data_IF_137467270159
#
_entry.id   IF_137467270159
#
_cell.length_a   1.000
_cell.length_b   1.000
_cell.length_c   1.000
_cell.angle_alpha   90.00
_cell.angle_beta   90.00
_cell.angle_gamma   90.00
#
_symmetry.space_group_name_H-M   'P 1'
#
loop_
_entity.id
_entity.type
_entity.pdbx_description
1 polymer ?
#
# COMPACT_ATOMS: atom_id res chain seq x y z
N UNK A 1 24.44 15.02 8.54
CA UNK A 1 22.85 14.09 8.17
C UNK A 1 22.61 13.15 8.24
N UNK A 2 21.62 12.56 9.40
CA UNK A 2 21.49 11.25 9.56
C UNK A 2 20.60 10.43 8.28
N UNK A 3 21.38 9.38 7.87
CA UNK A 3 20.30 8.79 6.54
C UNK A 3 20.20 7.34 6.96
N UNK A 4 19.00 7.17 7.04
CA UNK A 4 17.51 5.94 7.63
C UNK A 4 18.04 4.63 6.71
N UNK A 5 18.19 3.66 7.07
CA UNK A 5 18.03 2.35 6.00
C UNK A 5 17.26 2.38 5.19
N UNK A 6 16.06 2.83 5.64
CA UNK A 6 14.82 2.68 5.20
C UNK A 6 13.89 3.50 5.67
N UNK A 7 12.96 4.44 4.88
CA UNK A 7 12.39 5.30 5.41
C UNK A 7 10.70 5.48 4.61
N UNK A 8 9.73 5.25 5.60
CA UNK A 8 8.19 5.14 5.59
C UNK A 8 7.77 6.54 5.29
N UNK A 9 6.85 7.30 4.94
CA UNK A 9 6.00 8.20 4.82
C UNK A 9 4.75 7.43 4.97
N UNK A 10 3.86 8.64 6.47
CA UNK A 10 2.55 7.87 6.62
C UNK A 10 1.76 9.10 6.65
N UNK A 11 0.65 9.49 5.77
CA UNK A 11 -0.02 10.55 5.65
C UNK A 11 -1.43 10.00 5.92
N UNK A 12 -2.22 10.78 7.34
CA UNK A 12 -3.48 9.94 7.90
C UNK A 12 -4.51 11.32 8.10
N UNK A 13 -5.47 11.65 7.28
CA UNK A 13 -6.47 12.69 7.64
C UNK A 13 -7.80 12.26 7.23
N UNK A 14 -8.22 12.93 7.14
CA UNK A 14 -9.73 13.11 6.43
C UNK A 14 -9.36 13.53 5.03
N UNK A 15 -10.21 12.99 3.90
CA UNK A 15 -9.68 13.26 2.73
C UNK A 15 -10.76 12.91 1.90
N UNK A 16 -10.45 12.81 0.35
CA UNK A 16 -11.41 12.62 -0.46
C UNK A 16 -10.73 12.11 -2.26
N UNK A 17 -11.03 12.08 -3.02
CA UNK A 17 -10.21 11.50 -4.10
C UNK A 17 -9.31 12.40 -4.98
N UNK A 18 -9.11 14.07 -4.34
CA UNK A 18 -8.53 14.59 -4.36
C UNK A 18 -7.89 15.63 -3.35
N UNK A 19 -8.35 15.39 -2.02
CA UNK A 19 -7.04 16.01 -0.69
C UNK A 19 -7.38 14.73 0.42
N UNK A 20 -5.70 15.24 1.19
CA UNK A 20 -6.04 14.88 2.57
C UNK A 20 -5.85 16.11 3.32
N UNK A 21 -6.43 16.10 4.69
CA UNK A 21 -6.39 17.25 5.29
C UNK A 21 -6.04 18.40 4.85
N UNK A 22 -7.24 18.87 3.54
CA UNK A 22 -7.41 19.79 2.87
C UNK A 22 -6.02 20.11 2.10
N UNK A 23 -5.13 19.24 2.01
CA UNK A 23 -3.99 19.71 1.05
C UNK A 23 -4.28 18.52 -0.52
N UNK A 24 -3.69 19.03 -1.52
CA UNK A 24 -4.44 18.49 -2.52
C UNK A 24 -3.05 16.97 -2.59
N UNK A 25 -3.99 16.08 -2.97
CA UNK A 25 -2.97 14.57 -3.28
C UNK A 25 -1.81 14.72 -3.58
N UNK A 26 -2.29 15.50 -4.80
CA UNK A 26 -0.71 15.59 -5.39
C UNK A 26 0.00 16.44 -5.67
N UNK A 27 -0.01 16.97 -4.72
CA UNK A 27 1.05 18.19 -3.89
C UNK A 27 2.13 17.40 -3.25
N UNK A 28 0.92 16.20 -2.28
CA UNK A 28 1.44 15.43 -1.32
C UNK A 28 2.43 14.59 -2.14
N UNK A 29 2.17 13.60 -2.97
CA UNK A 29 2.61 12.41 -3.80
C UNK A 29 4.00 13.32 -4.49
N UNK A 30 3.74 14.30 -5.02
CA UNK A 30 4.39 15.26 -5.67
C UNK A 30 5.98 15.22 -4.54
N UNK A 31 5.71 15.87 -3.68
CA UNK A 31 6.57 15.97 -2.42
C UNK A 31 7.68 15.25 -1.90
N UNK A 32 6.78 13.56 -1.65
CA UNK A 32 7.48 12.62 -1.37
C UNK A 32 7.93 12.25 -2.38
N UNK A 33 7.83 11.94 -3.53
CA UNK A 33 8.24 11.83 -4.75
C UNK A 33 9.48 12.21 -5.29
N UNK A 34 9.73 13.33 -4.78
CA UNK A 34 11.16 14.37 -5.47
C UNK A 34 11.92 14.46 -4.03
N UNK A 35 11.46 13.92 -2.59
CA UNK A 35 12.37 13.66 -1.93
C UNK A 35 12.58 12.18 -1.47
N UNK A 36 12.37 11.25 -2.43
CA UNK A 36 12.29 9.89 -1.81
C UNK A 36 13.87 9.30 -2.45
N UNK A 37 14.36 9.11 -3.17
CA UNK A 37 15.92 9.08 -3.57
C UNK A 37 16.84 9.66 -2.21
N UNK A 38 16.59 10.98 -1.79
CA UNK A 38 17.61 11.75 -1.41
C UNK A 38 17.72 10.89 0.05
N UNK A 39 16.30 10.67 0.73
CA UNK A 39 16.41 10.31 1.94
C UNK A 39 15.93 8.81 2.18
N UNK A 40 16.14 7.82 1.67
CA UNK A 40 15.99 6.54 1.17
C UNK A 40 14.23 6.31 1.25
N UNK A 41 13.20 6.91 1.12
CA UNK A 41 11.80 7.14 1.24
C UNK A 41 11.51 6.08 0.36
N UNK A 42 11.36 4.52 0.41
CA UNK A 42 10.84 3.27 -0.18
C UNK A 42 9.23 3.36 0.20
N UNK A 43 9.07 3.96 0.75
CA UNK A 43 7.00 3.68 1.13
C UNK A 43 6.37 4.90 1.10
N UNK A 44 5.39 5.13 0.34
CA UNK A 44 4.05 6.13 1.11
C UNK A 44 2.82 5.33 1.49
N UNK A 45 2.50 5.52 2.63
CA UNK A 45 1.09 4.84 3.41
C UNK A 45 0.08 6.24 3.14
N UNK A 46 -0.55 6.13 3.02
CA UNK A 46 -2.06 7.16 2.95
C UNK A 46 -3.03 6.42 3.68
N UNK A 47 -3.26 6.88 4.55
CA UNK A 47 -4.20 6.25 5.64
C UNK A 47 -5.41 7.59 5.15
N UNK A 48 -6.19 7.36 4.05
CA UNK A 48 -6.67 8.42 4.08
C UNK A 48 -8.64 7.98 3.15
N UNK A 49 -9.61 8.29 3.31
CA UNK A 49 -10.65 8.01 2.47
C UNK A 49 -10.29 8.13 0.37
N UNK A 50 -10.51 7.59 -0.14
CA UNK A 50 -10.43 7.90 -1.42
C UNK A 50 -9.52 8.01 -2.00
N UNK A 51 -8.40 8.15 -1.50
CA UNK A 51 -6.56 8.47 -1.89
C UNK A 51 -5.91 7.66 -2.71
N UNK A 52 -6.92 6.47 -2.58
CA UNK A 52 -6.25 5.15 -3.63
C UNK A 52 -6.91 5.27 -5.00
N UNK A 53 -8.04 6.10 -4.78
CA UNK A 53 -9.11 5.95 -5.99
C UNK A 53 -8.27 6.11 -7.77
N UNK A 54 -7.24 7.72 -7.56
CA UNK A 54 -6.57 7.78 -8.63
C UNK A 54 -5.12 7.24 -9.11
N UNK A 55 -5.42 5.66 -8.88
CA UNK A 55 -4.61 4.88 -8.95
C UNK A 55 -2.91 5.29 -9.68
N UNK A 56 -3.81 5.80 -10.67
CA UNK A 56 -2.51 6.46 -12.19
C UNK A 56 -1.80 7.32 -11.63
N UNK A 57 -2.04 8.41 -10.31
CA UNK A 57 -1.62 8.90 -10.24
C UNK A 57 -0.19 8.37 -9.32
N UNK A 58 -0.98 7.42 -8.40
CA UNK A 58 0.03 6.50 -7.46
C UNK A 58 1.06 6.03 -8.19
N UNK A 59 0.55 5.44 -9.39
CA UNK A 59 1.69 4.71 -10.52
C UNK A 59 2.67 5.86 -10.84
N UNK A 60 2.61 6.93 -11.57
CA UNK A 60 3.15 7.98 -11.83
C UNK A 60 4.11 8.46 -10.99
N UNK A 61 3.82 8.78 -9.72
CA UNK A 61 4.59 9.53 -8.51
C UNK A 61 5.14 8.91 -7.96
N UNK A 62 5.15 6.99 -8.14
CA UNK A 62 5.88 6.12 -7.33
C UNK A 62 7.07 6.02 -8.78
N UNK A 63 6.81 5.69 -9.98
CA UNK A 63 7.42 5.93 -10.90
C UNK A 63 8.93 6.39 -11.05
N UNK A 64 10.06 5.72 -10.73
CA UNK A 64 11.19 6.26 -11.18
C UNK A 64 11.64 6.88 -9.98
N UNK A 65 11.28 7.74 -8.90
CA UNK A 65 10.76 8.57 -7.69
C UNK A 65 12.32 8.14 -6.91
N UNK A 66 12.46 6.77 -6.57
CA UNK A 66 13.14 6.19 -5.07
C UNK A 66 12.10 4.92 -4.51
N UNK A 67 11.08 5.68 -4.43
CA UNK A 67 9.66 4.66 -4.01
C UNK A 67 9.76 3.10 -4.38
N UNK A 68 9.35 2.73 -3.56
CA UNK A 68 9.41 1.01 -3.96
C UNK A 68 7.63 0.73 -3.78
N UNK A 69 7.12 1.43 -3.02
CA UNK A 69 5.64 1.06 -3.11
C UNK A 69 4.84 2.27 -2.41
N UNK A 70 3.32 2.39 -2.81
CA UNK A 70 2.49 3.43 -2.49
C UNK A 70 1.64 2.74 -1.84
N UNK A 71 0.50 3.12 -1.25
CA UNK A 71 -0.19 2.81 -0.78
C UNK A 71 -1.56 3.36 -0.07
N UNK A 72 -3.20 3.31 -0.83
CA UNK A 72 -4.16 3.99 -0.34
C UNK A 72 -5.54 3.32 -0.22
N UNK A 73 -6.63 3.86 0.41
CA UNK A 73 -8.00 3.28 0.11
C UNK A 73 -9.12 3.90 -1.10
N UNK A 74 -9.30 3.02 -1.78
CA UNK A 74 -10.37 3.92 -3.02
C UNK A 74 -11.40 4.17 -2.51
N UNK A 75 -12.62 3.62 -1.44
CA UNK A 75 -13.34 3.91 -0.88
C UNK A 75 -13.34 4.56 0.46
N UNK A 76 -14.32 5.17 1.32
CA UNK A 76 -13.82 5.42 2.66
C UNK A 76 -13.72 4.03 3.47
N UNK A 77 -12.81 4.84 4.48
CA UNK A 77 -12.54 3.61 5.60
C UNK A 77 -13.18 3.36 6.89
N UNK A 78 -13.44 2.88 7.78
CA UNK A 78 -13.43 3.45 9.16
C UNK A 78 -12.43 3.48 9.78
N UNK A 79 -12.16 4.34 10.39
CA UNK A 79 -10.90 5.21 10.63
C UNK A 79 -9.88 3.94 11.61
N UNK A 80 -10.76 3.28 12.97
CA UNK A 80 -9.73 2.33 13.56
C UNK A 80 -9.40 0.81 12.39
N UNK A 81 -10.29 0.29 12.22
CA UNK A 81 -10.23 -0.93 11.15
C UNK A 81 -8.93 -0.21 10.14
N UNK A 82 -9.00 1.19 9.06
CA UNK A 82 -8.16 1.46 8.21
C UNK A 82 -6.53 1.24 9.11
N UNK A 83 -6.64 2.01 10.50
CA UNK A 83 -5.10 2.27 10.76
C UNK A 83 -4.82 0.88 11.05
N UNK A 84 -5.79 -0.01 11.63
CA UNK A 84 -5.08 -1.25 11.87
C UNK A 84 -4.52 -1.91 10.62
N UNK A 85 -5.18 -1.77 9.62
CA UNK A 85 -4.39 -2.10 8.40
C UNK A 85 -3.18 -1.60 8.00
N UNK A 86 -3.32 -0.04 7.86
CA UNK A 86 -1.86 0.90 7.85
C UNK A 86 -1.06 0.06 8.73
N UNK A 87 -1.28 -0.17 10.07
CA UNK A 87 -0.24 -0.72 10.88
C UNK A 87 0.36 -2.03 10.42
N UNK A 88 -0.11 -2.62 9.74
CA UNK A 88 -0.11 -4.13 9.55
C UNK A 88 1.06 -3.89 8.50
N UNK A 89 0.45 -3.02 7.23
CA UNK A 89 1.40 -2.29 6.43
C UNK A 89 2.99 -2.44 6.61
N UNK A 90 2.85 -0.93 6.91
CA UNK A 90 4.08 -0.16 7.50
C UNK A 90 4.64 -1.63 8.52
N UNK A 91 4.12 -2.09 9.45
CA UNK A 91 4.98 -2.95 10.13
C UNK A 91 5.74 -3.98 9.43
N UNK A 92 5.23 -4.78 8.37
CA UNK A 92 5.81 -5.46 7.23
C UNK A 92 6.78 -4.46 6.08
N UNK A 93 6.63 -3.55 6.07
CA UNK A 93 7.49 -2.64 5.32
C UNK A 93 8.78 -2.38 5.48
N UNK A 94 9.01 -2.34 6.99
CA UNK A 94 9.98 -1.87 7.93
C UNK A 94 10.65 -3.13 7.68
N UNK A 95 10.03 -4.22 7.92
CA UNK A 95 10.83 -5.31 7.96
C UNK A 95 11.67 -5.96 6.65
N UNK A 96 10.88 -5.28 5.51
CA UNK A 96 11.57 -5.87 3.79
C UNK A 96 12.59 -5.44 3.76
N UNK A 97 13.84 -6.14 3.63
CA UNK A 97 15.00 -6.56 3.87
C UNK A 97 15.18 -5.85 1.94
N UNK A 98 16.33 -5.14 2.20
CA UNK A 98 16.56 -4.52 1.03
C UNK A 98 16.78 -4.90 -0.49
N UNK A 99 17.20 -6.32 -0.22
CA UNK A 99 16.96 -7.26 -1.59
C UNK A 99 15.85 -7.94 -1.66
N UNK A 100 14.82 -7.99 -1.18
CA UNK A 100 13.51 -8.18 -1.25
C UNK A 100 12.72 -6.86 -2.55
N UNK A 101 13.22 -5.90 -2.16
CA UNK A 101 12.70 -4.74 -3.30
C UNK A 101 13.58 -5.23 -4.66
N UNK A 102 14.26 -6.43 -5.07
CA UNK A 102 14.97 -6.32 -6.32
C UNK A 102 13.89 -6.99 -7.11
N UNK A 103 12.77 -8.00 -6.37
CA UNK A 103 11.83 -9.00 -6.97
C UNK A 103 10.22 -8.60 -6.62
N UNK A 104 9.07 -7.98 -7.68
CA UNK A 104 8.41 -8.03 -7.39
C UNK A 104 7.35 -9.10 -6.54
N UNK A 105 7.97 -10.47 -7.01
CA UNK A 105 7.21 -11.45 -6.30
C UNK A 105 7.59 -11.04 -4.89
N UNK A 106 8.81 -11.42 -4.58
CA UNK A 106 9.27 -10.68 -2.82
C UNK A 106 8.53 -9.95 -1.95
N UNK A 107 7.78 -8.50 -2.75
CA UNK A 107 7.10 -7.50 -2.67
C UNK A 107 6.07 -8.15 -2.36
N UNK A 108 5.15 -8.58 -3.10
CA UNK A 108 4.32 -8.81 -2.83
C UNK A 108 3.59 -9.90 -2.21
N UNK A 109 4.74 -10.89 -1.77
CA UNK A 109 4.24 -11.90 -0.49
C UNK A 109 4.75 -11.35 0.34
N UNK A 110 5.68 -10.12 0.29
CA UNK A 110 5.81 -9.42 2.15
C UNK A 110 4.45 -8.64 2.35
N UNK A 111 3.51 -7.98 1.13
CA UNK A 111 2.33 -6.95 1.74
C UNK A 111 1.40 -8.35 1.84
N UNK A 112 1.35 -9.47 1.11
CA UNK A 112 0.60 -10.44 1.39
C UNK A 112 0.46 -10.87 2.82
N UNK A 113 1.68 -10.94 3.09
CA UNK A 113 1.65 -11.23 4.83
C UNK A 113 1.47 -10.08 5.67
N UNK A 114 0.99 -9.15 5.29
CA UNK A 114 0.91 -7.97 5.91
C UNK A 114 -0.61 -7.73 5.60
N UNK A 115 -1.11 -8.53 4.94
CA UNK A 115 -2.82 -8.62 4.54
C UNK A 115 -3.51 -9.54 5.12
N UNK A 116 -2.65 -10.93 5.40
CA UNK A 116 -3.20 -12.22 5.65
C UNK A 116 -3.75 -12.53 7.15
N UNK A 117 -3.58 -11.34 8.18
CA UNK A 117 -4.45 -11.22 9.32
C UNK A 117 -5.59 -10.69 8.96
N UNK A 118 -6.43 -10.19 7.91
CA UNK A 118 -7.57 -9.24 7.57
C UNK A 118 -8.38 -10.56 6.70
N UNK A 119 -9.63 -10.18 6.65
CA UNK A 119 -10.78 -11.20 5.89
C UNK A 119 -10.36 -10.40 4.30
N UNK A 120 -10.32 -10.68 3.34
CA UNK A 120 -10.01 -10.36 2.22
C UNK A 120 -12.08 -9.54 1.60
N UNK A 121 -12.76 -9.91 2.08
CA UNK A 121 -14.08 -10.07 2.08
C UNK A 121 -14.83 -8.75 2.99
N UNK A 122 -14.03 -8.27 3.84
CA UNK A 122 -14.61 -7.63 5.18
C UNK A 122 -14.63 -6.40 4.33
N UNK A 123 -15.92 -5.78 4.58
CA UNK A 123 -16.47 -4.63 4.42
C UNK A 123 -15.72 -3.30 5.67
N UNK A 124 -14.68 -2.27 4.65
CA UNK A 124 -14.14 -1.87 5.46
C UNK A 124 -14.30 0.00 5.68
N UNK A 125 -15.83 -0.07 4.63
CA UNK A 125 -15.83 1.13 4.49
C UNK A 125 -17.23 1.00 3.12
N UNK A 126 -17.33 2.21 2.65
CA UNK A 126 -18.38 2.98 1.28
C UNK A 126 -17.67 2.83 0.18
N UNK A 127 -18.88 3.23 -0.87
CA UNK A 127 -18.32 4.26 -2.10
C UNK A 127 -19.21 4.96 -1.82
N UNK A 128 -19.14 6.01 -3.11
CA UNK A 128 -19.85 7.09 -3.25
C UNK A 128 -21.38 6.56 -3.62
N UNK A 129 -21.84 5.82 -3.19
CA UNK A 129 -23.21 5.47 -3.50
C UNK A 129 -23.65 4.36 -2.02
N UNK A 130 -22.65 4.75 -1.20
CA UNK A 130 -23.24 3.94 0.44
C UNK A 130 -23.05 2.57 0.23
N UNK A 131 -22.76 2.28 -0.67
CA UNK A 131 -22.44 0.62 -0.94
C UNK A 131 -21.13 0.30 -0.07
N UNK A 132 -20.98 -0.45 0.45
CA UNK A 132 -20.28 -1.15 1.80
C UNK A 132 -18.96 -2.18 0.63
N UNK A 133 -17.63 -1.53 0.59
CA UNK A 133 -16.84 -1.96 -0.13
C UNK A 133 -15.77 -2.77 0.66
N UNK A 134 -15.66 -4.33 -0.09
CA UNK A 134 -14.46 -5.86 0.71
C UNK A 134 -13.16 -4.42 0.81
N UNK A 135 -12.20 -4.78 1.71
CA UNK A 135 -10.98 -4.93 2.18
C UNK A 135 -10.32 -4.88 0.68
N UNK A 136 -10.33 -6.27 0.26
CA UNK A 136 -9.84 -6.85 -1.06
C UNK A 136 -10.00 -5.63 -2.51
N UNK A 137 -10.93 -4.93 -2.58
CA UNK A 137 -11.37 -3.95 -3.56
C UNK A 137 -10.78 -2.64 -2.84
N UNK A 138 -11.28 -2.44 -1.60
CA UNK A 138 -10.76 -1.13 -1.27
C UNK A 138 -9.31 -0.83 -1.42
N UNK A 139 -8.55 -1.43 -0.63
CA UNK A 139 -6.77 -0.99 -0.60
C UNK A 139 -6.27 -1.23 -2.33
N UNK A 140 -5.54 0.10 -2.10
CA UNK A 140 -4.64 -0.20 -3.68
C UNK A 140 -3.20 -0.37 -3.07
N UNK A 141 -2.66 -0.95 -3.36
CA UNK A 141 -0.89 -1.01 -3.70
C UNK A 141 -0.39 -0.69 -4.79
N UNK A 142 0.51 0.07 -4.65
CA UNK A 142 1.56 0.20 -6.08
C UNK A 142 2.68 -0.30 -5.59
N UNK A 143 3.34 -1.12 -6.68
CA UNK A 143 4.91 -1.29 -6.39
C UNK A 143 5.67 -1.56 -7.65
N UNK A 144 6.83 -0.85 -7.03
CA UNK A 144 7.83 -0.99 -8.73
C UNK A 144 9.69 -1.25 -7.67
N UNK A 145 9.65 -2.38 -8.08
CA UNK A 145 11.08 -3.22 -7.96
C UNK A 145 12.01 -1.78 -7.95
N UNK A 146 13.08 -2.40 -7.13
CA UNK A 146 14.71 -1.64 -7.85
C UNK A 146 15.15 -2.35 -9.16
N UNK A 147 15.94 -1.64 -9.73
CA UNK A 147 16.39 -1.63 -10.88
C UNK A 147 16.10 -1.39 -12.15
N UNK A 148 16.41 -1.39 -13.50
CA UNK A 148 15.80 -0.50 -14.50
C UNK A 148 15.34 -1.45 -15.42
N UNK A 149 14.12 -0.89 -16.01
CA UNK A 149 12.77 -1.92 -16.63
C UNK A 149 12.13 -2.22 -15.86
N UNK A 150 12.01 -1.96 -14.93
CA UNK A 150 10.57 -2.01 -13.67
C UNK A 150 10.04 -0.87 -13.69
N UNK A 151 8.89 -1.34 -13.98
CA UNK A 151 7.52 -0.37 -13.66
C UNK A 151 6.57 -0.40 -12.80
N UNK A 152 6.11 1.08 -12.24
CA UNK A 152 4.95 1.01 -11.00
C UNK A 152 3.53 0.64 -11.49
N UNK A 153 3.38 -0.74 -11.12
CA UNK A 153 2.48 -1.68 -11.31
C UNK A 153 1.16 -1.39 -9.74
N UNK A 154 -0.23 -1.35 -10.12
CA UNK A 154 -0.95 -1.72 -9.10
C UNK A 154 -1.06 -3.39 -9.01
N UNK A 155 -0.38 -3.88 -7.63
CA UNK A 155 -0.60 -5.03 -7.53
C UNK A 155 -1.49 -5.54 -6.32
N UNK A 156 -2.61 -5.46 -5.68
CA UNK A 156 -3.71 -5.45 -5.08
C UNK A 156 -3.76 -7.29 -5.31
N UNK A 157 -4.43 -6.93 -6.48
CA UNK A 157 -5.19 -8.15 -6.66
C UNK A 157 -4.18 -9.59 -6.73
N UNK A 158 -3.13 -9.17 -6.65
CA UNK A 158 -1.92 -10.46 -6.92
C UNK A 158 -1.68 -10.40 -5.57
N UNK A 159 -1.06 -9.19 -4.56
CA UNK A 159 -1.09 -9.48 -2.93
C UNK A 159 -2.28 -10.55 -2.35
N UNK A 160 -3.57 -9.59 -2.85
CA UNK A 160 -4.96 -10.48 -2.21
C UNK A 160 -5.47 -11.84 -2.50
N UNK A 161 -4.85 -12.54 -3.98
CA UNK A 161 -4.42 -13.91 -4.27
C UNK A 161 -3.75 -14.52 -3.30
N UNK A 162 -2.17 -13.99 -3.70
CA UNK A 162 -1.45 -14.77 -2.63
C UNK A 162 -1.54 -15.17 -1.37
N UNK A 163 -2.25 -13.73 -0.30
CA UNK A 163 -1.99 -14.21 0.87
C UNK A 163 -3.58 -15.11 0.92
N UNK A 164 -4.72 -15.48 0.15
CA UNK A 164 -5.28 -16.11 0.08
C UNK A 164 -4.94 -18.20 0.22
N UNK A 165 -4.09 -17.93 -0.59
CA UNK A 165 -3.15 -19.48 -0.98
C UNK A 165 -2.40 -19.46 0.25
N UNK A 166 -1.71 -18.70 1.54
CA UNK A 166 -1.55 -18.63 2.09
C UNK A 166 -1.85 -19.87 3.07
N UNK A 167 -2.88 -19.11 3.35
CA UNK A 167 -4.71 -20.26 3.77
C UNK A 167 -4.62 -21.29 3.78
N UNK A 168 -4.98 -21.73 2.18
CA UNK A 168 -5.19 -22.84 2.21
C UNK A 168 -3.94 -24.12 2.42
N UNK A 169 -2.68 -23.60 2.00
CA UNK A 169 -1.91 -24.94 2.81
C UNK A 169 -1.66 -24.73 3.67
N UNK A 170 -2.07 -23.25 5.24
CA UNK A 170 -1.84 -23.74 6.49
C UNK A 170 -3.31 -25.02 6.78
N UNK A 171 -4.06 -24.90 6.15
CA UNK A 171 -5.13 -25.53 6.16
C UNK A 171 -5.08 -27.01 5.92
N UNK A 172 -4.27 -27.01 4.93
CA UNK A 172 -3.94 -28.77 4.47
C UNK A 172 -3.08 -29.49 5.87
N UNK A 173 -1.91 -28.28 6.17
CA UNK A 173 -1.00 -29.29 7.03
C UNK A 173 -1.91 -29.24 7.91
N UNK A 174 -2.72 -28.61 8.81
CA UNK A 174 -2.98 -28.79 9.45
C UNK A 174 -4.52 -30.11 9.54
N UNK A 175 -5.05 -30.60 8.64
CA UNK A 175 -6.01 -31.74 8.09
C UNK A 175 -4.69 -33.02 7.91
N UNK A 176 -3.60 -33.06 7.78
CA UNK A 176 -3.02 -34.33 7.24
C UNK A 176 -2.28 -34.58 8.40
#
# INVERSE_FOLDING_TARGET
MQVFRNTIVYVAAHGSESHIGGILLKDILKTVSEKAADNNISGLMLGSCFAGTKTQLLKEYTQGSGLRWCAGYSSSCDWLTGTMIDSAIISNALSIKKSHYASREKMVQAFACAVAPFAPGAVIGQNKKDSGVPLSQSLKIVIQPEGQGYHALVSSEEIFAQAQESYVQEEEEYIA
#
